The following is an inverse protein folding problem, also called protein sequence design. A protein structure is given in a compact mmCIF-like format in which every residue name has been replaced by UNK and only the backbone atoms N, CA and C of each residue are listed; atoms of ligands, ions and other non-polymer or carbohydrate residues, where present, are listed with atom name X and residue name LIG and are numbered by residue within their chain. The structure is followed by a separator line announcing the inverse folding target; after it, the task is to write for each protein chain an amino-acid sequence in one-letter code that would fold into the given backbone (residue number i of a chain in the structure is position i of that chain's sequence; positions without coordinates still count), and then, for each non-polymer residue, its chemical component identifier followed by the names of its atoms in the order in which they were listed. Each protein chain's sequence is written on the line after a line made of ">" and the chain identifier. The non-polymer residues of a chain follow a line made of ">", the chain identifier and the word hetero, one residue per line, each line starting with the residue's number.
data_IF_793887903864
#
_entry.id   IF_793887903864
#
_cell.length_a   1.000
_cell.length_b   1.000
_cell.length_c   1.000
_cell.angle_alpha   90.00
_cell.angle_beta   90.00
_cell.angle_gamma   90.00
#
_symmetry.space_group_name_H-M   'P 1'
#
loop_
_entity.id
_entity.type
_entity.pdbx_description
1 polymer ?
#
# COMPACT_ATOMS: atom_id res chain seq x y z
N UNK A 1 20.55 11.02 28.13
CA UNK A 1 19.19 11.33 27.99
C UNK A 1 18.94 11.12 26.05
N UNK A 2 18.62 10.67 25.54
CA UNK A 2 18.45 10.44 23.82
C UNK A 2 19.71 10.02 22.91
N UNK A 3 19.32 8.28 22.83
CA UNK A 3 19.45 7.80 21.76
C UNK A 3 18.62 7.32 21.59
N UNK A 4 18.17 7.87 19.75
CA UNK A 4 17.28 8.12 19.42
C UNK A 4 16.27 6.64 18.87
N UNK A 5 15.41 6.82 18.96
CA UNK A 5 14.51 5.62 18.24
C UNK A 5 15.33 4.56 17.84
N UNK A 6 15.20 3.80 17.99
CA UNK A 6 15.36 2.35 16.61
C UNK A 6 14.12 2.83 15.72
N UNK A 7 13.86 2.78 14.71
CA UNK A 7 13.21 3.05 13.29
C UNK A 7 13.74 0.90 13.15
N UNK A 8 13.24 -0.04 13.60
CA UNK A 8 13.16 -1.21 13.26
C UNK A 8 12.15 -0.90 12.45
N UNK A 9 11.91 -0.34 11.37
CA UNK A 9 11.46 -0.80 10.05
C UNK A 9 11.61 -2.35 9.52
N UNK A 10 11.11 -3.09 9.99
CA UNK A 10 10.79 -4.49 9.75
C UNK A 10 11.15 -5.02 8.09
N UNK A 11 11.85 -5.41 7.53
CA UNK A 11 12.58 -5.33 6.26
C UNK A 11 11.64 -6.38 5.10
N UNK A 12 10.05 -6.67 5.79
CA UNK A 12 9.37 -7.72 5.21
C UNK A 12 7.72 -7.75 5.51
N UNK A 13 7.28 -6.52 5.82
CA UNK A 13 5.72 -5.60 5.84
C UNK A 13 5.95 -5.03 4.35
N UNK A 14 4.71 -5.13 3.57
CA UNK A 14 4.58 -3.98 2.99
C UNK A 14 4.20 -2.40 3.69
N UNK A 15 4.75 -1.20 3.78
CA UNK A 15 4.76 -0.62 4.46
C UNK A 15 3.55 0.25 4.31
N UNK A 16 2.81 0.11 5.75
CA UNK A 16 1.16 0.54 5.99
C UNK A 16 0.89 1.55 5.03
N UNK A 17 1.97 2.90 4.84
CA UNK A 17 1.83 3.49 3.68
C UNK A 17 1.82 3.30 2.20
N UNK A 18 2.35 2.37 1.81
CA UNK A 18 2.14 2.13 0.62
C UNK A 18 0.47 1.82 0.42
N UNK A 19 0.48 0.75 1.30
CA UNK A 19 -1.21 0.84 1.33
C UNK A 19 -2.18 1.04 1.48
N UNK A 20 -2.03 2.24 2.20
CA UNK A 20 -2.76 3.39 2.36
C UNK A 20 -2.83 4.13 0.88
N UNK A 21 -1.72 4.37 0.90
CA UNK A 21 -1.61 5.66 -0.47
C UNK A 21 -2.27 4.52 -1.73
N UNK A 22 -2.02 3.41 -1.99
CA UNK A 22 -2.82 2.56 -3.09
C UNK A 22 -4.41 2.28 -3.04
N UNK A 23 -4.82 2.29 -1.71
CA UNK A 23 -6.12 2.23 -1.44
C UNK A 23 -6.85 3.69 -1.88
N UNK A 24 -6.19 4.65 -1.46
CA UNK A 24 -6.51 6.08 -1.54
C UNK A 24 -6.38 6.25 -2.99
N UNK A 25 -5.42 5.84 -3.93
CA UNK A 25 -5.51 6.26 -5.10
C UNK A 25 -6.36 5.25 -6.00
N UNK A 26 -6.76 4.36 -5.77
CA UNK A 26 -8.11 3.75 -6.39
C UNK A 26 -9.42 4.36 -5.72
N UNK A 27 -9.47 4.74 -4.53
CA UNK A 27 -11.22 5.45 -4.36
C UNK A 27 -11.24 6.79 -5.21
N UNK A 28 -9.86 7.09 -5.51
CA UNK A 28 -9.97 8.67 -5.53
C UNK A 28 -9.72 8.89 -7.17
N UNK A 29 -9.59 7.79 -7.91
CA UNK A 29 -9.75 7.65 -9.37
C UNK A 29 -10.86 7.78 -9.42
N UNK A 30 -11.24 8.40 -10.90
CA UNK A 30 -12.49 8.66 -11.84
C UNK A 30 -12.12 8.49 -12.74
N UNK A 31 -12.56 7.32 -14.19
CA UNK A 31 -13.10 5.66 -13.54
C UNK A 31 -12.33 5.15 -12.97
N UNK A 32 -12.90 3.95 -12.30
CA UNK A 32 -12.21 2.96 -11.22
C UNK A 32 -10.68 2.20 -11.96
N UNK A 33 -9.31 2.52 -11.61
CA UNK A 33 -8.53 1.51 -12.39
C UNK A 33 -8.66 0.48 -12.06
N UNK A 34 -8.13 -0.11 -13.80
CA UNK A 34 -8.06 -1.46 -12.96
C UNK A 34 -6.83 -2.09 -11.71
N UNK A 35 -7.41 -2.60 -10.71
CA UNK A 35 -6.86 -3.37 -9.93
C UNK A 35 -5.21 -4.12 -10.24
N UNK A 36 -5.30 -4.46 -10.86
CA UNK A 36 -4.09 -5.29 -12.18
C UNK A 36 -2.90 -3.99 -12.33
N UNK A 37 -3.78 -3.41 -12.88
CA UNK A 37 -2.36 -2.12 -13.68
C UNK A 37 -1.99 -1.68 -12.68
N UNK A 38 -2.80 -1.20 -11.52
CA UNK A 38 -2.92 -0.13 -10.07
C UNK A 38 -1.31 -0.74 -9.39
N UNK A 39 -1.40 -2.38 -9.14
CA UNK A 39 -1.30 -3.21 -8.54
C UNK A 39 0.79 -3.26 -9.34
N UNK A 40 0.90 -3.77 -10.33
CA UNK A 40 1.76 -3.14 -11.55
C UNK A 40 2.28 -1.92 -11.58
N UNK A 41 1.48 -0.66 -11.12
CA UNK A 41 2.30 0.31 -11.09
C UNK A 41 2.91 0.52 -10.12
N UNK A 42 2.64 0.15 -9.14
CA UNK A 42 3.17 0.07 -7.95
C UNK A 42 4.33 -0.73 -7.18
N UNK A 43 4.28 -1.64 -8.01
CA UNK A 43 5.21 -3.12 -7.79
C UNK A 43 5.46 -4.13 -6.65
N UNK A 44 3.29 -3.76 -6.33
CA UNK A 44 3.09 -4.69 -5.72
C UNK A 44 1.77 -6.06 -6.15
N UNK A 45 1.92 -6.93 -5.44
CA UNK A 45 0.61 -8.05 -5.89
C UNK A 45 -0.91 -7.80 -5.97
N UNK A 46 -1.20 -7.89 -6.94
CA UNK A 46 -3.15 -7.46 -7.24
C UNK A 46 -3.87 -7.96 -6.22
N UNK A 47 -3.31 -9.10 -5.67
CA UNK A 47 -4.45 -9.93 -4.72
C UNK A 47 -4.24 -9.41 -3.21
N UNK A 48 -2.88 -8.88 -3.22
CA UNK A 48 -2.79 -8.37 -2.09
C UNK A 48 -3.47 -6.41 -1.68
N UNK A 49 -3.26 -6.07 -3.07
CA UNK A 49 -4.03 -4.71 -3.23
C UNK A 49 -5.27 -4.51 -3.69
N UNK A 50 -6.33 -5.95 -3.69
CA UNK A 50 -7.14 -6.35 -3.89
C UNK A 50 -8.17 -6.26 -2.64
N UNK A 51 -7.27 -7.07 -1.57
CA UNK A 51 -7.19 -7.66 -0.41
C UNK A 51 -7.34 -6.30 0.74
N UNK A 52 -6.23 -5.36 0.39
CA UNK A 52 -6.86 -4.08 1.16
C UNK A 52 -7.60 -3.35 0.63
N UNK A 53 -8.02 -3.37 -0.20
CA UNK A 53 -9.20 -2.36 -0.89
C UNK A 53 -10.33 -2.73 0.00
N UNK A 54 -10.27 -4.35 0.20
CA UNK A 54 -11.87 -4.92 0.77
C UNK A 54 -11.70 -4.59 2.16
N UNK A 55 -10.57 -4.26 2.68
CA UNK A 55 -10.24 -4.90 4.61
C UNK A 55 -10.44 -3.32 5.05
N UNK A 56 -9.72 -2.17 4.30
CA UNK A 56 -10.02 -0.54 4.48
C UNK A 56 -11.81 -0.08 3.99
#
# INVERSE_FOLDING_TARGET
>A
MELNGVIRGSTEEVPDELRERAVRLYRDSDPKPVIRQLARQLGVHHEALRNWIRQD
#
